data_IF_554944711113
#
_entry.id   IF_554944711113
#
_cell.length_a   1.000
_cell.length_b   1.000
_cell.length_c   1.000
_cell.angle_alpha   90.00
_cell.angle_beta   90.00
_cell.angle_gamma   90.00
#
_symmetry.space_group_name_H-M   'P 1'
#
loop_
_entity.id
_entity.type
_entity.pdbx_description
1 polymer ?
#
# COMPACT_ATOMS: atom_id res chain seq x y z
N UNK A 1 -56.64 -14.60 -98.63
CA UNK A 1 -55.47 -14.25 -98.24
C UNK A 1 -55.28 -12.84 -97.32
N UNK A 2 -55.99 -11.88 -97.77
CA UNK A 2 -56.14 -10.42 -97.90
C UNK A 2 -56.42 -10.29 -96.04
N UNK A 3 -57.82 -11.00 -95.62
CA UNK A 3 -58.01 -10.51 -93.96
C UNK A 3 -56.82 -11.12 -93.09
N UNK A 4 -55.99 -12.36 -93.34
CA UNK A 4 -55.08 -12.73 -92.47
C UNK A 4 -54.15 -11.88 -92.41
N UNK A 5 -53.61 -10.73 -93.31
CA UNK A 5 -52.29 -9.91 -92.81
C UNK A 5 -52.72 -8.98 -92.27
N UNK A 6 -54.08 -8.08 -92.75
CA UNK A 6 -54.63 -7.26 -91.53
C UNK A 6 -54.75 -7.72 -90.35
N UNK A 7 -55.10 -8.60 -90.12
CA UNK A 7 -55.53 -9.05 -88.49
C UNK A 7 -54.02 -9.72 -87.68
N UNK A 8 -53.22 -10.00 -88.49
CA UNK A 8 -51.75 -9.88 -88.12
C UNK A 8 -50.91 -8.56 -88.07
N UNK A 9 -50.99 -7.54 -88.87
CA UNK A 9 -50.48 -6.53 -88.70
C UNK A 9 -51.31 -5.49 -86.91
N UNK A 10 -52.29 -5.70 -87.41
CA UNK A 10 -53.01 -5.39 -86.00
C UNK A 10 -52.57 -6.00 -85.14
N UNK A 11 -52.96 -7.02 -84.82
CA UNK A 11 -52.27 -7.60 -83.67
C UNK A 11 -50.58 -7.31 -83.59
N UNK A 12 -49.72 -7.12 -84.03
CA UNK A 12 -48.43 -6.61 -83.85
C UNK A 12 -48.14 -5.56 -83.55
N UNK A 13 -49.23 -4.21 -83.75
CA UNK A 13 -48.99 -3.14 -83.29
C UNK A 13 -49.75 -3.52 -81.74
N UNK A 14 -50.91 -3.97 -81.65
CA UNK A 14 -51.39 -3.87 -79.82
C UNK A 14 -50.33 -4.91 -79.57
N UNK A 15 -49.82 -6.00 -79.93
CA UNK A 15 -48.34 -6.55 -78.77
C UNK A 15 -47.04 -5.43 -78.60
N UNK A 16 -46.78 -4.51 -79.85
CA UNK A 16 -46.07 -3.71 -79.37
C UNK A 16 -46.50 -2.56 -78.36
N UNK A 17 -47.54 -1.66 -78.54
CA UNK A 17 -48.44 -0.68 -77.91
C UNK A 17 -48.36 -2.02 -76.35
N UNK A 18 -48.46 -2.57 -76.08
CA UNK A 18 -48.90 -3.42 -75.13
C UNK A 18 -47.19 -3.87 -74.05
N UNK A 19 -46.64 -3.88 -75.27
CA UNK A 19 -45.02 -4.37 -74.57
C UNK A 19 -44.73 -2.98 -74.33
N UNK A 20 -44.92 -1.83 -74.88
CA UNK A 20 -44.10 -0.45 -74.69
C UNK A 20 -44.79 0.14 -72.89
N UNK A 21 -46.28 -0.22 -72.65
CA UNK A 21 -46.80 -0.08 -71.39
C UNK A 21 -46.25 -0.80 -71.13
N UNK A 22 -46.10 -1.63 -70.73
CA UNK A 22 -45.67 -2.31 -69.44
C UNK A 22 -44.41 -2.31 -69.18
N UNK A 23 -43.38 -2.01 -70.53
CA UNK A 23 -41.92 -1.33 -69.96
C UNK A 23 -42.34 -0.14 -69.13
N UNK A 24 -42.90 0.78 -70.18
CA UNK A 24 -42.84 1.94 -69.31
C UNK A 24 -43.21 2.18 -68.00
N UNK A 25 -44.80 1.15 -67.45
CA UNK A 25 -44.89 1.01 -66.25
C UNK A 25 -43.87 0.17 -65.24
N UNK A 26 -43.18 -0.59 -66.04
CA UNK A 26 -41.90 -0.92 -64.62
C UNK A 26 -40.97 -0.34 -64.63
N UNK A 27 -40.98 0.66 -66.03
CA UNK A 27 -39.90 1.83 -65.69
C UNK A 27 -40.59 2.74 -64.35
N UNK A 28 -41.47 2.99 -64.84
CA UNK A 28 -42.48 4.11 -63.25
C UNK A 28 -41.59 3.29 -61.74
N UNK A 29 -42.51 2.18 -61.74
CA UNK A 29 -42.09 1.37 -60.84
C UNK A 29 -40.72 0.79 -59.96
N UNK A 30 -39.64 1.00 -61.20
CA UNK A 30 -38.75 0.80 -60.60
C UNK A 30 -38.16 2.48 -60.28
N UNK A 31 -38.60 3.65 -60.68
CA UNK A 31 -38.38 5.13 -60.04
C UNK A 31 -39.14 5.04 -58.71
N UNK A 32 -40.26 4.53 -58.75
CA UNK A 32 -40.55 4.62 -57.58
C UNK A 32 -39.91 3.83 -56.39
N UNK A 33 -39.37 2.49 -56.70
CA UNK A 33 -38.47 1.72 -55.70
C UNK A 33 -37.85 2.59 -55.01
N UNK A 34 -36.61 3.22 -56.46
CA UNK A 34 -35.78 4.21 -56.02
C UNK A 34 -35.97 4.94 -55.49
N UNK A 35 -37.23 5.87 -54.96
CA UNK A 35 -37.63 7.26 -54.18
C UNK A 35 -37.33 6.48 -53.03
N UNK A 36 -38.11 5.24 -53.01
CA UNK A 36 -38.15 4.19 -51.26
C UNK A 36 -36.95 3.93 -51.00
N UNK A 37 -35.98 3.24 -51.71
CA UNK A 37 -34.57 3.37 -51.25
C UNK A 37 -33.89 4.57 -50.60
N UNK A 38 -33.92 5.81 -51.41
CA UNK A 38 -33.55 6.88 -51.12
C UNK A 38 -34.36 7.06 -49.58
N UNK A 39 -35.20 7.20 -49.29
CA UNK A 39 -35.95 7.52 -48.18
C UNK A 39 -35.57 6.54 -46.90
N UNK A 40 -35.07 5.44 -47.52
CA UNK A 40 -34.37 4.36 -46.30
C UNK A 40 -33.01 4.81 -46.17
N UNK A 41 -32.09 4.97 -47.10
CA UNK A 41 -30.37 5.17 -46.77
C UNK A 41 -30.77 6.32 -45.84
N UNK A 42 -31.31 7.53 -46.57
CA UNK A 42 -31.20 8.49 -45.43
C UNK A 42 -31.65 8.77 -43.88
N UNK A 43 -32.79 8.27 -44.49
CA UNK A 43 -33.71 8.12 -42.86
C UNK A 43 -33.33 7.67 -42.12
N UNK A 44 -32.87 6.03 -42.50
CA UNK A 44 -32.67 4.88 -41.69
C UNK A 44 -31.31 4.32 -42.00
N UNK A 45 -31.07 4.01 -42.71
CA UNK A 45 -29.17 3.40 -43.04
C UNK A 45 -28.03 4.10 -42.23
N UNK A 46 -27.95 5.49 -42.83
CA UNK A 46 -26.95 6.30 -42.58
C UNK A 46 -27.29 6.66 -41.34
N UNK A 47 -28.16 7.24 -40.30
CA UNK A 47 -28.20 7.48 -39.17
C UNK A 47 -27.77 6.27 -38.09
N UNK A 48 -28.47 5.16 -38.45
CA UNK A 48 -28.29 3.80 -37.48
C UNK A 48 -26.56 3.30 -38.13
N UNK A 49 -26.10 2.68 -38.86
CA UNK A 49 -25.00 2.65 -39.14
C UNK A 49 -23.67 3.74 -39.05
N UNK A 50 -24.06 4.61 -39.54
CA UNK A 50 -23.35 5.84 -39.21
C UNK A 50 -23.38 6.10 -37.43
N UNK A 51 -24.48 6.32 -36.56
CA UNK A 51 -24.41 6.22 -35.43
C UNK A 51 -23.92 5.19 -34.53
N UNK A 52 -23.91 4.02 -35.14
CA UNK A 52 -23.49 2.82 -34.87
C UNK A 52 -21.95 2.86 -34.82
N UNK A 53 -21.31 3.19 -35.86
CA UNK A 53 -19.95 2.97 -35.77
C UNK A 53 -19.46 4.41 -34.69
N UNK A 54 -19.94 5.56 -35.28
CA UNK A 54 -19.45 6.63 -34.30
C UNK A 54 -19.47 6.40 -33.11
N UNK A 55 -20.78 5.66 -32.63
CA UNK A 55 -21.28 4.97 -31.33
C UNK A 55 -19.58 3.88 -30.54
N UNK A 56 -18.76 3.00 -31.78
CA UNK A 56 -17.65 2.39 -31.41
C UNK A 56 -16.80 3.33 -31.68
N UNK A 57 -16.08 3.99 -32.47
CA UNK A 57 -14.96 4.87 -32.38
C UNK A 57 -14.88 5.11 -31.23
N UNK A 58 -16.12 6.09 -30.71
CA UNK A 58 -16.72 7.00 -29.51
C UNK A 58 -16.00 6.09 -28.11
N UNK A 59 -16.38 4.62 -28.32
CA UNK A 59 -16.34 3.75 -27.05
C UNK A 59 -14.81 3.44 -27.10
N UNK A 60 -14.08 3.35 -28.42
CA UNK A 60 -12.32 3.26 -28.12
C UNK A 60 -11.74 4.34 -27.49
N UNK A 61 -12.16 5.38 -27.93
CA UNK A 61 -11.87 6.36 -27.23
C UNK A 61 -12.42 7.35 -26.03
N UNK A 62 -12.88 6.57 -25.15
CA UNK A 62 -13.58 6.75 -23.88
C UNK A 62 -12.48 6.80 -22.91
N UNK A 63 -12.85 7.13 -21.67
CA UNK A 63 -11.99 7.06 -20.24
C UNK A 63 -12.70 6.13 -19.26
N UNK A 64 -12.04 5.17 -18.18
CA UNK A 64 -12.62 4.87 -17.13
C UNK A 64 -11.87 6.17 -16.13
N UNK A 65 -12.39 6.46 -15.37
CA UNK A 65 -12.03 7.78 -14.43
C UNK A 65 -12.30 6.85 -12.93
N UNK A 66 -11.71 6.29 -12.43
CA UNK A 66 -12.12 6.01 -10.69
C UNK A 66 -11.50 5.71 -9.56
N UNK A 67 -11.74 6.00 -8.63
CA UNK A 67 -10.74 5.63 -7.63
C UNK A 67 -10.68 4.62 -6.21
N UNK A 68 -9.60 3.49 -6.40
CA UNK A 68 -10.01 2.92 -6.24
C UNK A 68 -9.52 2.62 -4.83
N UNK A 69 -10.39 2.35 -3.73
CA UNK A 69 -10.21 2.15 -2.24
C UNK A 69 -9.49 0.99 -2.34
N UNK A 70 -8.02 1.44 -1.55
CA UNK A 70 -7.24 -0.40 -1.05
C UNK A 70 -7.72 -0.39 0.42
N UNK A 71 -7.46 -1.40 0.92
CA UNK A 71 -8.19 -1.26 2.20
C UNK A 71 -7.63 -2.69 2.48
N UNK A 72 -6.43 -2.34 3.42
CA UNK A 72 -5.61 -3.76 3.83
C UNK A 72 -4.89 -3.64 4.77
N UNK A 73 -4.97 -4.63 6.00
CA UNK A 73 -3.75 -4.45 6.94
C UNK A 73 -2.81 -5.76 7.07
N UNK A 74 -1.60 -5.16 7.17
CA UNK A 74 -0.54 -5.61 7.45
C UNK A 74 -0.17 -5.99 8.79
N UNK A 75 0.11 -7.60 9.06
CA UNK A 75 0.39 -8.35 10.32
C UNK A 75 1.74 -8.19 10.47
N UNK A 76 2.41 -7.29 11.20
CA UNK A 76 3.91 -7.54 11.67
C UNK A 76 4.10 -8.69 13.10
N UNK A 77 4.60 -9.82 12.78
CA UNK A 77 4.87 -10.70 13.65
C UNK A 77 6.59 -10.73 13.96
N UNK A 78 6.91 -10.44 14.96
CA UNK A 78 8.02 -10.20 15.45
C UNK A 78 8.70 -11.04 16.89
N UNK A 79 9.88 -10.98 17.50
CA UNK A 79 9.92 -11.52 18.83
C UNK A 79 11.51 -10.92 19.04
N UNK A 80 11.40 -9.97 19.99
CA UNK A 80 12.22 -9.56 20.48
C UNK A 80 12.81 -9.86 21.92
N UNK A 81 14.36 -10.30 21.17
CA UNK A 81 15.18 -10.72 22.50
C UNK A 81 15.50 -10.16 23.29
N UNK A 82 15.57 -9.81 24.52
CA UNK A 82 16.18 -9.33 25.74
C UNK A 82 17.15 -10.30 26.28
N UNK A 83 18.36 -9.92 25.99
CA UNK A 83 19.47 -10.73 26.66
C UNK A 83 20.48 -9.69 27.49
N UNK A 84 20.18 -9.21 29.02
CA UNK A 84 20.70 -8.59 29.75
C UNK A 84 21.60 -9.74 30.91
N UNK A 85 22.59 -8.94 31.77
CA UNK A 85 22.91 -9.41 32.88
C UNK A 85 22.77 -8.59 34.17
N UNK A 86 22.20 -8.88 35.38
CA UNK A 86 22.11 -8.25 36.43
C UNK A 86 23.17 -8.36 37.16
N UNK A 87 23.72 -7.63 37.58
CA UNK A 87 25.15 -7.89 38.55
C UNK A 87 24.96 -7.24 40.16
N UNK A 88 24.46 -8.12 40.66
CA UNK A 88 24.52 -7.78 42.15
C UNK A 88 25.95 -7.75 43.11
N UNK A 89 26.11 -6.68 43.27
CA UNK A 89 27.43 -6.84 44.24
C UNK A 89 26.94 -6.39 45.73
N UNK A 90 27.46 -7.43 46.80
CA UNK A 90 26.96 -7.25 48.02
C UNK A 90 28.00 -7.61 49.17
N UNK A 91 28.16 -7.05 50.31
CA UNK A 91 29.08 -7.43 51.52
C UNK A 91 28.27 -7.59 52.66
N UNK A 92 28.39 -9.41 53.15
CA UNK A 92 28.12 -9.22 54.41
C UNK A 92 28.85 -9.06 55.42
N UNK A 93 28.62 -8.10 56.42
CA UNK A 93 29.61 -8.35 57.53
C UNK A 93 29.47 -9.80 58.53
N UNK A 94 30.39 -10.09 59.30
CA UNK A 94 31.03 -11.13 59.89
C UNK A 94 31.41 -11.06 60.86
N UNK A 95 30.66 -10.89 62.04
CA UNK A 95 31.11 -10.20 63.34
C UNK A 95 30.87 -11.27 64.43
N UNK A 96 31.76 -11.95 64.60
CA UNK A 96 31.84 -13.06 65.42
C UNK A 96 32.64 -12.72 66.82
N UNK A 97 32.86 -13.18 68.23
CA UNK A 97 33.08 -12.89 68.88
C UNK A 97 33.77 -14.45 69.76
N UNK A 98 35.13 -14.47 69.81
CA UNK A 98 35.63 -16.11 70.00
C UNK A 98 36.31 -15.89 71.25
N UNK A 99 35.29 -16.47 72.55
CA UNK A 99 35.80 -16.74 74.23
C UNK A 99 37.11 -17.71 73.92
N UNK A 100 38.29 -17.62 74.35
CA UNK A 100 39.46 -18.27 74.69
C UNK A 100 39.75 -17.88 76.31
N UNK A 101 39.51 -19.14 76.46
CA UNK A 101 39.66 -19.16 78.65
C UNK A 101 40.94 -20.56 78.29
N UNK A 102 41.69 -20.56 78.77
CA UNK A 102 42.88 -21.57 78.39
C UNK A 102 44.20 -20.74 80.08
N UNK A 103 44.65 -22.10 80.33
CA UNK A 103 45.56 -21.87 81.19
C UNK A 103 47.02 -21.92 80.41
N UNK A 104 47.68 -21.10 80.90
CA UNK A 104 49.39 -20.46 80.19
C UNK A 104 50.19 -20.24 80.87
N UNK A 105 51.56 -20.50 81.12
CA UNK A 105 52.34 -20.30 82.07
C UNK A 105 53.27 -19.49 81.75
N UNK A 106 52.92 -17.53 82.48
CA UNK A 106 53.95 -16.61 82.02
C UNK A 106 55.17 -16.69 82.69
N UNK A 107 56.26 -16.13 81.98
CA UNK A 107 57.46 -16.27 82.72
C UNK A 107 57.49 -14.41 83.79
N UNK A 108 58.03 -13.92 84.56
CA UNK A 108 58.44 -12.78 85.13
C UNK A 108 59.84 -12.31 84.23
N UNK A 109 59.74 -10.72 83.48
CA UNK A 109 60.44 -10.70 82.64
C UNK A 109 61.51 -9.55 83.45
N UNK A 110 60.88 -9.13 84.47
CA UNK A 110 61.80 -8.32 86.18
C UNK A 110 61.37 -9.21 86.96
N UNK A 111 62.32 -8.74 88.14
CA UNK A 111 61.87 -8.94 89.96
C UNK A 111 60.86 -7.98 90.12
N UNK A 112 59.66 -8.40 90.84
CA UNK A 112 58.54 -8.65 91.52
C UNK A 112 58.36 -8.59 92.69
N UNK A 113 58.44 -7.36 93.25
CA UNK A 113 58.94 -7.45 95.43
C UNK A 113 56.90 -7.58 95.50
N UNK A 114 57.55 -8.77 96.57
CA UNK A 114 56.01 -9.11 97.24
C UNK A 114 56.13 -8.76 98.97
N UNK A 115 54.95 -8.22 99.40
CA UNK A 115 55.18 -8.19 101.07
C UNK A 115 54.27 -8.46 102.01
N UNK A 116 54.45 -9.88 102.30
CA UNK A 116 53.52 -10.31 102.91
C UNK A 116 53.68 -11.11 104.62
N UNK A 117 52.45 -10.71 105.39
CA UNK A 117 52.86 -11.06 106.96
C UNK A 117 52.93 -12.48 107.38
N UNK A 118 54.16 -12.65 107.94
CA UNK A 118 54.09 -14.00 108.19
C UNK A 118 54.53 -14.03 109.75
N UNK A 119 54.04 -15.26 110.32
CA UNK A 119 54.39 -15.69 111.47
C UNK A 119 55.13 -17.07 111.71
N UNK A 120 56.75 -16.05 112.74
CA UNK A 120 57.49 -16.82 112.95
C UNK A 120 57.47 -17.61 114.27
N UNK A 121 57.73 -18.75 114.31
CA UNK A 121 57.74 -19.66 115.86
C UNK A 121 58.91 -19.88 116.35
N UNK A 122 59.65 -19.41 117.57
CA UNK A 122 60.90 -19.73 117.83
C UNK A 122 61.31 -21.00 118.77
N UNK A 123 61.86 -22.09 118.15
CA UNK A 123 62.15 -22.94 118.99
C UNK A 123 63.16 -23.10 120.30
N UNK A 124 62.40 -23.60 121.48
CA UNK A 124 63.02 -23.63 122.73
C UNK A 124 61.91 -23.03 123.96
N UNK A 125 60.92 -22.48 123.47
CA UNK A 125 59.85 -21.83 124.34
C UNK A 125 59.98 -19.77 124.08
N UNK A 126 60.43 -19.72 123.47
CA UNK A 126 60.36 -18.57 123.00
C UNK A 126 59.55 -17.48 122.62
N UNK A 127 58.48 -18.30 122.46
CA UNK A 127 57.53 -17.53 121.50
C UNK A 127 57.45 -17.59 120.69
N UNK A 128 56.47 -16.78 119.43
CA UNK A 128 55.96 -16.62 118.30
C UNK A 128 55.91 -15.00 117.78
N UNK A 129 57.23 -15.26 116.81
CA UNK A 129 57.28 -13.16 116.17
C UNK A 129 56.49 -12.67 114.91
N UNK A 130 55.13 -12.19 114.67
CA UNK A 130 54.63 -11.97 113.62
C UNK A 130 55.64 -10.66 113.39
N UNK A 131 55.69 -10.67 111.47
CA UNK A 131 56.33 -9.78 111.00
C UNK A 131 55.93 -9.57 109.89
N UNK A 132 56.44 -8.69 108.91
CA UNK A 132 56.29 -8.13 107.23
C UNK A 132 57.17 -8.99 106.90
N UNK A 133 57.41 -9.79 105.93
CA UNK A 133 58.02 -10.57 104.84
C UNK A 133 57.98 -9.60 103.68
N UNK A 134 59.25 -8.72 103.40
CA UNK A 134 58.94 -8.03 101.55
C UNK A 134 60.19 -9.74 101.36
N UNK A 135 59.93 -10.56 100.16
CA UNK A 135 60.22 -11.33 99.41
C UNK A 135 60.06 -11.11 97.71
N UNK A 136 61.00 -11.02 97.40
CA UNK A 136 61.10 -10.81 96.07
C UNK A 136 61.33 -11.59 94.95
N UNK A 137 60.47 -11.66 94.34
CA UNK A 137 60.38 -12.95 93.33
C UNK A 137 61.35 -12.21 91.71
N UNK A 138 62.07 -13.30 91.62
CA UNK A 138 62.97 -13.29 90.87
C UNK A 138 62.69 -13.35 89.16
N UNK A 139 63.27 -12.44 88.71
CA UNK A 139 62.97 -12.41 87.00
C UNK A 139 63.16 -14.10 86.80
N UNK A 140 62.34 -14.68 85.33
CA UNK A 140 62.88 -15.73 85.32
C UNK A 140 61.83 -16.85 85.66
N UNK A 141 60.63 -16.47 86.69
CA UNK A 141 59.79 -17.56 87.80
C UNK A 141 58.71 -17.73 86.82
N UNK A 142 58.46 -19.06 86.07
CA UNK A 142 57.09 -18.99 85.46
C UNK A 142 55.74 -19.52 86.77
N UNK A 143 54.92 -18.37 86.30
CA UNK A 143 54.02 -18.40 87.28
C UNK A 143 52.56 -19.13 85.72
N UNK A 144 52.07 -19.89 86.46
CA UNK A 144 50.40 -20.49 85.79
C UNK A 144 49.46 -19.73 85.96
N UNK A 145 48.86 -19.19 84.61
CA UNK A 145 47.76 -18.06 85.15
C UNK A 145 46.40 -18.67 84.18
N UNK A 146 45.22 -18.48 84.21
CA UNK A 146 44.26 -18.37 83.90
C UNK A 146 43.97 -17.16 83.14
N UNK A 147 44.16 -17.52 81.68
CA UNK A 147 43.79 -16.68 80.59
C UNK A 147 42.46 -16.73 80.14
N UNK A 148 41.25 -15.81 80.66
CA UNK A 148 40.35 -15.21 79.41
C UNK A 148 39.71 -14.26 78.84
N UNK A 149 40.01 -14.29 78.17
CA UNK A 149 39.96 -13.25 76.95
C UNK A 149 38.70 -13.29 75.60
N UNK A 150 38.43 -12.58 75.39
CA UNK A 150 37.50 -12.47 74.17
C UNK A 150 37.77 -11.57 73.00
N UNK A 151 37.79 -12.04 71.32
CA UNK A 151 38.97 -11.52 70.79
C UNK A 151 37.25 -11.62 69.62
N UNK A 152 37.19 -10.18 69.57
CA UNK A 152 35.98 -10.14 68.63
C UNK A 152 36.91 -10.00 66.64
N UNK A 153 36.10 -10.80 65.71
CA UNK A 153 36.82 -10.96 64.45
C UNK A 153 35.80 -9.75 63.87
N UNK A 154 35.78 -9.06 63.23
CA UNK A 154 35.02 -8.44 62.27
C UNK A 154 35.49 -7.98 61.10
N UNK A 155 34.87 -8.85 60.03
CA UNK A 155 35.63 -9.54 58.69
C UNK A 155 33.99 -8.59 57.83
N UNK A 156 34.33 -8.43 56.61
CA UNK A 156 33.59 -8.20 55.20
C UNK A 156 34.02 -9.18 54.49
N UNK A 157 32.79 -10.32 54.12
CA UNK A 157 32.58 -10.90 52.72
C UNK A 157 32.35 -10.23 51.69
N UNK A 158 32.63 -10.26 50.80
CA UNK A 158 32.21 -9.72 49.42
C UNK A 158 31.22 -10.76 48.57
N UNK A 159 30.14 -10.57 48.06
CA UNK A 159 29.50 -11.36 47.38
C UNK A 159 29.67 -10.88 45.80
N UNK A 160 29.78 -11.24 45.07
CA UNK A 160 29.74 -10.88 43.27
C UNK A 160 28.93 -11.69 42.52
N UNK A 161 27.20 -11.49 42.80
CA UNK A 161 26.27 -12.37 41.67
C UNK A 161 25.92 -11.94 40.41
N UNK A 162 26.35 -12.81 39.54
CA UNK A 162 26.27 -12.04 38.09
C UNK A 162 24.75 -13.07 37.73
N UNK A 163 23.23 -12.16 37.62
CA UNK A 163 21.90 -13.09 37.13
C UNK A 163 21.50 -12.64 35.62
N UNK A 164 21.84 -13.92 34.82
CA UNK A 164 21.59 -13.95 33.21
C UNK A 164 20.38 -13.52 33.10
N UNK A 165 19.66 -12.36 32.44
CA UNK A 165 18.12 -12.17 31.73
C UNK A 165 18.05 -12.33 30.48
N UNK A 166 17.03 -13.60 29.61
CA UNK A 166 17.04 -14.00 28.84
C UNK A 166 15.48 -14.22 28.53
N UNK A 167 14.90 -13.00 28.27
CA UNK A 167 13.45 -12.37 27.77
C UNK A 167 13.01 -12.37 25.92
N UNK A 168 11.83 -13.28 25.70
CA UNK A 168 11.55 -13.30 24.40
C UNK A 168 10.31 -12.62 24.30
N UNK A 169 9.99 -11.51 23.54
CA UNK A 169 8.79 -10.54 24.13
C UNK A 169 8.08 -11.17 22.82
N UNK A 170 6.75 -10.99 22.34
CA UNK A 170 6.42 -11.81 21.03
C UNK A 170 5.95 -10.40 20.93
N UNK A 171 5.51 -9.72 19.78
CA UNK A 171 5.02 -8.35 19.28
C UNK A 171 3.79 -8.93 17.80
N UNK A 172 2.53 -8.60 17.97
CA UNK A 172 2.02 -8.54 17.19
C UNK A 172 1.53 -7.68 17.02
N UNK A 173 1.49 -6.56 15.45
CA UNK A 173 1.00 -5.33 15.45
C UNK A 173 0.51 -5.68 14.36
N UNK A 174 -0.50 -4.74 14.12
CA UNK A 174 -1.75 -4.86 13.20
C UNK A 174 -1.91 -3.50 12.47
N UNK A 175 -1.29 -3.18 11.24
CA UNK A 175 -1.27 -1.75 10.90
C UNK A 175 -2.40 -1.48 9.66
N UNK A 176 -3.33 -1.20 9.92
CA UNK A 176 -4.34 -0.68 8.77
C UNK A 176 -3.98 0.48 7.52
N UNK A 177 -3.76 -0.43 6.70
CA UNK A 177 -3.43 0.60 5.33
C UNK A 177 -4.90 0.63 4.83
N UNK A 178 -5.04 2.13 4.50
CA UNK A 178 -6.24 2.68 3.98
C UNK A 178 -5.55 3.98 2.48
N UNK A 179 -5.39 3.23 1.44
CA UNK A 179 -4.82 4.13 0.22
C UNK A 179 -6.26 4.38 -1.06
N UNK A 180 -6.05 5.28 -1.06
CA UNK A 180 -7.34 6.06 -2.23
C UNK A 180 -6.53 5.97 -3.52
N UNK A 181 -6.50 5.37 -4.40
CA UNK A 181 -5.94 5.37 -6.00
C UNK A 181 -6.46 5.79 -6.73
N UNK A 182 -6.53 7.00 -7.34
CA UNK A 182 -7.32 7.39 -8.60
C UNK A 182 -6.57 7.00 -9.76
N UNK A 183 -7.53 6.48 -10.37
CA UNK A 183 -7.34 5.72 -11.58
C UNK A 183 -7.77 6.36 -13.29
N UNK A 184 -7.43 6.27 -14.40
CA UNK A 184 -7.34 6.93 -15.31
C UNK A 184 -7.08 6.05 -16.36
N UNK A 185 -8.14 5.29 -16.69
CA UNK A 185 -7.71 4.32 -17.60
C UNK A 185 -7.74 4.58 -19.10
N UNK A 186 -7.69 4.67 -19.90
CA UNK A 186 -7.83 4.70 -21.76
C UNK A 186 -8.25 3.78 -22.08
N UNK A 187 -9.93 3.44 -22.57
CA UNK A 187 -10.11 2.33 -23.00
C UNK A 187 -9.21 1.81 -24.74
N UNK A 188 -9.05 2.46 -25.28
CA UNK A 188 -7.88 2.30 -26.22
C UNK A 188 -6.68 1.52 -26.01
N UNK A 189 -6.60 1.36 -24.72
CA UNK A 189 -5.02 0.85 -23.87
C UNK A 189 -5.63 -0.66 -23.39
N UNK A 190 -7.18 -0.91 -23.07
CA UNK A 190 -7.49 -2.09 -22.77
C UNK A 190 -7.91 -2.96 -23.53
N UNK A 191 -8.18 -4.38 -23.30
CA UNK A 191 -8.86 -5.34 -24.22
C UNK A 191 -10.07 -5.09 -24.71
N UNK A 192 -10.64 -3.83 -24.38
CA UNK A 192 -12.42 -3.95 -24.66
C UNK A 192 -11.72 -3.12 -26.42
N UNK A 193 -10.59 -2.38 -26.52
CA UNK A 193 -10.09 -2.04 -27.63
C UNK A 193 -10.37 -2.72 -28.63
N UNK A 194 -10.09 -4.02 -28.09
CA UNK A 194 -9.83 -5.07 -29.60
C UNK A 194 -11.11 -5.46 -30.02
N UNK A 195 -12.21 -4.99 -29.04
CA UNK A 195 -13.81 -5.60 -29.11
C UNK A 195 -14.42 -4.11 -30.04
N UNK A 196 -13.55 -2.94 -29.68
CA UNK A 196 -14.54 -2.14 -29.99
C UNK A 196 -13.50 -1.86 -31.81
N UNK A 197 -12.50 -2.40 -31.77
CA UNK A 197 -11.75 -2.25 -33.15
C UNK A 197 -12.73 -3.21 -33.95
N UNK A 198 -12.58 -4.42 -33.53
CA UNK A 198 -13.75 -5.39 -34.21
C UNK A 198 -14.91 -5.27 -34.70
N UNK A 199 -15.24 -4.77 -33.75
CA UNK A 199 -17.27 -4.07 -34.26
C UNK A 199 -16.82 -2.76 -35.42
N UNK A 200 -15.65 -1.96 -35.30
CA UNK A 200 -15.54 -0.91 -36.28
C UNK A 200 -15.14 -1.63 -37.80
N UNK A 201 -13.86 -2.63 -37.98
CA UNK A 201 -14.00 -3.20 -38.76
C UNK A 201 -15.16 -3.99 -39.39
N UNK A 202 -16.31 -4.67 -38.97
CA UNK A 202 -16.69 -5.44 -39.53
C UNK A 202 -18.33 -3.97 -39.85
N UNK A 203 -17.96 -3.04 -39.00
CA UNK A 203 -19.04 -2.14 -39.49
C UNK A 203 -19.05 -1.01 -40.82
N UNK A 204 -17.46 -0.76 -40.87
CA UNK A 204 -16.70 0.77 -41.53
C UNK A 204 -17.16 0.16 -42.67
N UNK A 205 -16.71 -1.18 -43.76
CA UNK A 205 -17.37 -1.06 -45.06
C UNK A 205 -18.80 -1.14 -45.23
N UNK A 206 -19.65 -1.36 -44.22
CA UNK A 206 -21.30 -0.97 -44.41
C UNK A 206 -21.25 0.61 -44.42
N UNK A 207 -20.91 1.10 -43.52
CA UNK A 207 -20.61 2.42 -43.03
C UNK A 207 -20.42 3.72 -44.89
N UNK A 208 -19.64 2.66 -45.20
CA UNK A 208 -18.60 3.72 -46.42
C UNK A 208 -19.88 3.50 -47.30
N UNK A 209 -20.22 2.20 -48.18
CA UNK A 209 -21.13 2.02 -48.79
C UNK A 209 -22.10 2.84 -48.82
N UNK A 210 -23.22 2.90 -47.74
CA UNK A 210 -24.45 3.69 -47.37
C UNK A 210 -24.12 5.19 -47.72
N UNK A 211 -22.96 5.39 -46.39
CA UNK A 211 -22.50 7.38 -47.21
C UNK A 211 -22.29 7.61 -47.96
N UNK A 212 -21.68 7.04 -49.14
CA UNK A 212 -21.49 7.46 -50.43
C UNK A 212 -22.58 6.86 -51.61
N UNK A 213 -23.49 6.55 -50.75
CA UNK A 213 -24.72 5.92 -51.90
C UNK A 213 -25.21 7.28 -52.26
N UNK A 214 -25.95 7.62 -53.41
CA UNK A 214 -26.77 8.38 -53.88
C UNK A 214 -28.46 8.58 -52.98
N UNK A 215 -28.24 9.54 -52.41
CA UNK A 215 -29.66 9.78 -51.43
C UNK A 215 -30.90 10.94 -52.45
N UNK A 216 -30.73 11.25 -53.06
CA UNK A 216 -31.89 11.63 -54.09
C UNK A 216 -31.74 11.85 -55.80
N UNK A 217 -32.59 12.13 -56.37
CA UNK A 217 -32.79 12.45 -57.89
C UNK A 217 -31.56 13.13 -58.18
N UNK A 218 -31.07 14.37 -57.69
CA UNK A 218 -30.00 14.88 -58.05
C UNK A 218 -28.45 13.77 -58.07
N UNK A 219 -28.23 13.67 -56.92
CA UNK A 219 -27.09 12.98 -56.80
C UNK A 219 -27.00 11.70 -57.45
N UNK A 220 -28.64 10.97 -58.25
CA UNK A 220 -28.53 9.63 -58.66
C UNK A 220 -28.07 10.41 -60.30
N UNK A 221 -28.18 11.37 -60.69
CA UNK A 221 -27.85 12.26 -61.85
C UNK A 221 -26.69 12.71 -62.18
N UNK A 222 -25.67 12.63 -60.83
CA UNK A 222 -24.49 13.00 -61.34
C UNK A 222 -23.44 11.70 -61.05
N UNK A 223 -24.47 10.40 -60.46
CA UNK A 223 -23.58 9.04 -60.59
C UNK A 223 -23.66 8.80 -62.13
N UNK A 224 -24.84 8.93 -62.69
CA UNK A 224 -25.25 8.37 -63.58
C UNK A 224 -23.95 8.96 -64.83
N UNK A 225 -23.65 10.21 -64.68
CA UNK A 225 -23.03 10.99 -65.71
C UNK A 225 -21.69 10.15 -65.45
N UNK A 226 -21.14 9.88 -63.99
CA UNK A 226 -19.37 9.89 -63.52
C UNK A 226 -19.62 8.03 -64.40
N UNK A 227 -20.88 7.50 -64.18
CA UNK A 227 -20.35 5.83 -65.05
C UNK A 227 -20.52 5.92 -66.61
N UNK A 228 -21.55 6.74 -67.23
CA UNK A 228 -20.92 7.22 -68.72
C UNK A 228 -19.74 7.94 -69.34
N UNK A 229 -19.58 8.96 -68.15
CA UNK A 229 -17.78 9.44 -68.30
C UNK A 229 -16.81 8.08 -68.34
N UNK A 230 -17.32 7.05 -67.80
CA UNK A 230 -16.23 6.21 -67.62
C UNK A 230 -15.63 6.07 -66.12
N UNK A 231 -15.93 6.58 -65.15
CA UNK A 231 -15.62 6.89 -63.91
C UNK A 231 -16.55 6.61 -62.87
N UNK A 232 -16.05 5.17 -62.61
CA UNK A 232 -17.49 4.95 -61.63
C UNK A 232 -17.39 5.57 -60.18
N UNK A 233 -18.15 5.76 -59.50
CA UNK A 233 -17.93 6.36 -58.15
C UNK A 233 -17.32 4.79 -57.30
N UNK A 234 -16.59 5.23 -56.36
CA UNK A 234 -15.99 4.16 -55.67
C UNK A 234 -16.66 4.19 -54.32
N UNK A 235 -17.77 3.01 -53.95
CA UNK A 235 -18.66 3.30 -52.99
C UNK A 235 -17.80 2.80 -51.57
N UNK A 236 -16.44 2.65 -51.79
CA UNK A 236 -16.04 2.17 -50.46
C UNK A 236 -14.53 3.15 -50.52
N UNK A 237 -14.94 4.49 -50.74
CA UNK A 237 -13.92 5.80 -50.39
C UNK A 237 -13.87 6.12 -49.72
N UNK A 238 -13.07 6.51 -48.76
CA UNK A 238 -13.14 7.36 -47.37
C UNK A 238 -13.83 8.56 -47.80
N UNK A 239 -14.97 8.69 -47.17
CA UNK A 239 -15.33 10.24 -46.87
C UNK A 239 -14.97 11.52 -45.36
N UNK A 240 -15.83 12.31 -46.01
CA UNK A 240 -16.10 13.26 -44.64
C UNK A 240 -16.45 13.06 -43.21
N UNK A 241 -17.44 12.09 -42.74
CA UNK A 241 -17.75 11.05 -41.91
C UNK A 241 -16.79 10.47 -41.49
N UNK A 242 -16.30 9.53 -42.23
CA UNK A 242 -14.96 8.60 -42.22
C UNK A 242 -14.04 9.05 -41.46
N UNK A 243 -13.49 10.31 -42.12
CA UNK A 243 -12.38 10.95 -41.30
C UNK A 243 -12.97 11.99 -39.65
N UNK A 244 -13.94 12.32 -39.54
CA UNK A 244 -14.12 12.42 -37.97
C UNK A 244 -15.29 12.15 -37.78
N UNK A 245 -15.47 10.54 -36.92
CA UNK A 245 -16.88 9.97 -37.33
C UNK A 245 -17.25 9.71 -36.05
N UNK A 246 -16.56 10.61 -35.04
CA UNK A 246 -16.93 10.96 -33.46
C UNK A 246 -16.39 12.24 -32.82
N UNK A 247 -17.04 13.04 -33.45
CA UNK A 247 -16.84 14.64 -32.88
C UNK A 247 -16.67 14.79 -31.40
N UNK A 248 -17.03 14.37 -30.78
CA UNK A 248 -16.60 14.22 -29.21
C UNK A 248 -17.42 13.83 -28.15
N UNK A 249 -17.43 13.49 -27.75
CA UNK A 249 -18.14 13.34 -25.93
C UNK A 249 -19.59 14.52 -26.00
N UNK A 250 -20.73 13.90 -26.16
CA UNK A 250 -22.25 14.80 -26.41
C UNK A 250 -22.30 15.62 -27.15
N UNK A 251 -21.91 14.92 -28.46
CA UNK A 251 -23.02 15.11 -29.61
C UNK A 251 -24.41 14.75 -30.23
N UNK A 252 -25.14 13.60 -29.64
CA UNK A 252 -26.06 12.96 -29.45
C UNK A 252 -27.22 14.00 -28.71
N UNK A 253 -28.44 13.52 -28.80
CA UNK A 253 -29.77 13.84 -27.92
C UNK A 253 -29.80 14.12 -26.71
N UNK A 254 -28.13 14.05 -26.00
CA UNK A 254 -28.09 14.43 -24.47
C UNK A 254 -27.00 15.18 -24.29
N UNK A 255 -26.87 16.16 -25.34
CA UNK A 255 -25.59 16.77 -24.89
C UNK A 255 -25.19 18.09 -23.96
N UNK A 256 -26.79 18.67 -23.64
CA UNK A 256 -27.04 19.78 -22.49
C UNK A 256 -26.62 19.03 -20.90
N UNK A 257 -26.67 18.02 -20.61
CA UNK A 257 -26.25 17.53 -18.77
C UNK A 257 -25.05 18.46 -18.69
N UNK A 258 -24.55 18.69 -17.79
CA UNK A 258 -23.87 19.50 -16.78
C UNK A 258 -22.48 18.85 -17.18
N UNK A 259 -21.44 19.10 -16.87
CA UNK A 259 -20.01 18.60 -17.57
C UNK A 259 -19.60 18.17 -15.76
N UNK A 260 -19.23 16.83 -15.75
CA UNK A 260 -18.30 16.70 -14.92
C UNK A 260 -17.08 16.92 -15.14
N UNK A 261 -16.73 18.20 -14.80
CA UNK A 261 -14.88 18.08 -14.89
C UNK A 261 -14.77 17.86 -13.47
N UNK A 262 -14.01 16.89 -13.63
CA UNK A 262 -13.21 16.52 -12.42
C UNK A 262 -12.75 17.78 -12.00
N UNK A 263 -12.88 18.44 -10.88
CA UNK A 263 -12.40 19.27 -9.93
C UNK A 263 -10.73 18.84 -9.62
N UNK A 264 -9.87 19.91 -10.36
CA UNK A 264 -8.42 19.52 -10.14
C UNK A 264 -8.57 19.67 -8.35
N UNK A 265 -8.07 18.36 -7.31
CA UNK A 265 -7.94 19.15 -6.04
C UNK A 265 -7.65 20.40 -6.02
N UNK A 266 -7.91 21.72 -5.78
CA UNK A 266 -7.09 22.57 -5.29
C UNK A 266 -5.56 22.64 -4.59
N UNK A 267 -4.34 23.15 -5.64
CA UNK A 267 -3.60 22.92 -4.97
C UNK A 267 -3.30 23.39 -3.95
N UNK A 268 -3.99 23.78 -2.90
CA UNK A 268 -4.05 24.30 -1.64
C UNK A 268 -5.06 23.13 -0.56
N UNK A 269 -5.04 21.87 -1.47
CA UNK A 269 -6.31 20.51 -0.98
C UNK A 269 -4.98 20.11 0.71
N UNK A 270 -5.28 21.31 1.97
CA UNK A 270 -4.61 20.62 2.79
C UNK A 270 -5.09 18.92 3.33
N UNK A 271 -4.84 18.19 3.61
CA UNK A 271 -4.93 17.12 4.28
C UNK A 271 -5.41 17.64 5.59
N UNK A 272 -6.64 17.88 5.99
CA UNK A 272 -7.03 18.06 7.50
C UNK A 272 -6.35 17.12 7.74
N UNK A 273 -5.38 16.46 8.87
CA UNK A 273 -5.03 15.35 9.44
C UNK A 273 -5.94 15.95 10.68
N UNK A 274 -7.60 15.28 10.87
CA UNK A 274 -8.21 15.33 12.18
C UNK A 274 -7.62 14.94 13.14
N UNK A 275 -7.11 15.63 14.63
CA UNK A 275 -6.54 14.73 15.68
C UNK A 275 -8.07 14.47 16.06
N UNK A 276 -7.69 12.92 16.96
CA UNK A 276 -8.59 12.56 17.54
C UNK A 276 -8.93 13.63 18.78
N UNK A 277 -10.37 13.77 18.88
CA UNK A 277 -10.67 14.56 19.86
C UNK A 277 -10.83 14.40 21.15
N UNK A 278 -9.45 14.92 22.10
CA UNK A 278 -9.38 14.98 23.08
C UNK A 278 -10.21 16.21 23.86
N UNK A 279 -11.03 15.85 24.51
CA UNK A 279 -11.93 17.06 25.33
C UNK A 279 -11.16 17.96 26.16
N UNK A 280 -11.39 19.09 25.86
CA UNK A 280 -11.48 20.17 26.65
C UNK A 280 -12.48 21.59 26.68
N UNK A 281 -12.58 22.02 27.20
CA UNK A 281 -13.41 23.31 27.57
C UNK A 281 -13.70 24.31 26.60
N UNK A 282 -14.88 25.47 26.50
CA UNK A 282 -15.32 26.33 25.48
C UNK A 282 -14.83 27.47 25.88
N UNK A 283 -13.70 28.34 25.17
CA UNK A 283 -13.23 29.38 25.12
C UNK A 283 -11.61 29.79 25.38
N UNK A 284 -10.98 29.71 23.98
CA UNK A 284 -9.88 30.67 23.08
C UNK A 284 -9.89 30.26 22.01
N UNK A 285 -9.73 31.43 21.18
CA UNK A 285 -9.61 31.52 19.88
C UNK A 285 -8.25 31.52 19.27
N UNK A 286 -7.53 30.50 18.75
CA UNK A 286 -6.43 30.89 18.57
C UNK A 286 -6.25 31.45 17.39
N UNK A 287 -5.16 32.53 17.11
CA UNK A 287 -4.90 32.83 16.25
C UNK A 287 -3.52 32.24 15.41
N UNK A 288 -4.34 31.62 14.06
CA UNK A 288 -3.25 30.95 13.54
C UNK A 288 -2.70 31.92 12.36
N UNK A 289 -1.17 31.86 12.40
CA UNK A 289 -0.32 32.62 11.03
C UNK A 289 0.06 31.18 10.54
N UNK A 290 0.01 31.18 9.04
CA UNK A 290 0.49 29.74 8.80
C UNK A 290 1.99 29.98 8.49
N UNK A 291 2.67 29.37 8.52
CA UNK A 291 4.16 29.04 8.39
C UNK A 291 4.16 28.30 7.08
N UNK A 292 4.80 28.87 6.38
CA UNK A 292 4.89 28.16 4.89
C UNK A 292 6.42 27.36 4.57
N UNK A 293 6.45 26.39 4.38
CA UNK A 293 7.17 25.62 4.37
C UNK A 293 7.26 25.13 2.89
N UNK A 294 8.55 24.93 2.23
CA UNK A 294 8.04 24.70 0.58
C UNK A 294 8.44 23.13 0.52
N UNK A 295 7.39 22.24 -0.18
CA UNK A 295 7.23 21.23 -1.21
C UNK A 295 8.79 20.58 -1.68
N UNK A 296 9.17 19.27 -1.01
CA UNK A 296 9.65 18.46 -1.58
C UNK A 296 9.63 17.88 -3.32
N UNK A 297 10.94 18.18 -4.30
CA UNK A 297 10.76 18.01 -5.21
C UNK A 297 9.99 16.15 -5.40
N UNK A 298 9.04 15.76 -6.23
CA UNK A 298 8.62 14.87 -6.84
C UNK A 298 9.63 13.45 -7.18
N UNK A 299 9.66 12.21 -6.24
CA UNK A 299 10.71 10.94 -7.11
C UNK A 299 10.44 10.72 -8.65
N UNK A 300 11.46 10.46 -9.02
CA UNK A 300 11.44 9.86 -10.32
C UNK A 300 11.48 8.71 -10.55
N UNK A 301 10.46 7.99 -11.06
CA UNK A 301 10.23 6.59 -11.13
C UNK A 301 11.11 6.13 -12.08
N UNK A 302 12.36 5.45 -11.82
CA UNK A 302 13.00 4.99 -12.27
C UNK A 302 12.90 3.52 -12.84
N UNK A 303 12.38 3.13 -14.37
CA UNK A 303 11.90 2.21 -15.15
C UNK A 303 12.96 1.27 -15.18
N UNK A 304 12.52 0.03 -14.44
CA UNK A 304 12.67 -1.10 -14.36
C UNK A 304 12.97 -1.74 -15.70
N UNK A 305 13.95 -2.56 -16.39
CA UNK A 305 14.30 -3.18 -17.39
C UNK A 305 13.60 -4.47 -17.47
N UNK A 306 12.49 -5.02 -17.87
CA UNK A 306 11.99 -6.25 -17.83
C UNK A 306 13.07 -7.37 -17.73
N UNK A 307 14.00 -7.32 -18.27
CA UNK A 307 15.28 -8.33 -18.50
C UNK A 307 15.49 -8.41 -17.47
N UNK A 308 15.24 -8.04 -16.17
CA UNK A 308 16.09 -8.23 -14.35
C UNK A 308 14.70 -9.13 -13.82
N UNK A 309 14.06 -9.46 -14.44
CA UNK A 309 12.84 -10.14 -13.90
C UNK A 309 13.61 -12.38 -14.05
N UNK A 310 14.65 -12.74 -13.12
CA UNK A 310 15.28 -13.48 -12.73
C UNK A 310 13.76 -14.50 -12.10
N UNK A 311 13.27 -15.44 -12.41
CA UNK A 311 12.33 -16.22 -11.56
C UNK A 311 13.28 -16.85 -10.57
N UNK A 312 12.82 -17.17 -9.55
CA UNK A 312 13.21 -17.73 -8.52
C UNK A 312 12.74 -19.56 -8.85
N UNK A 313 14.03 -20.28 -8.77
CA UNK A 313 13.79 -21.58 -8.86
C UNK A 313 13.16 -22.07 -7.73
N UNK A 314 12.03 -23.02 -8.17
CA UNK A 314 11.45 -23.45 -6.94
C UNK A 314 12.01 -24.73 -6.14
N UNK A 315 13.11 -24.52 -4.94
CA UNK A 315 13.45 -25.72 -4.08
C UNK A 315 12.02 -26.33 -3.21
N UNK A 316 12.63 -27.61 -4.30
CA UNK A 316 11.50 -28.62 -3.53
C UNK A 316 11.48 -28.92 -1.91
N UNK A 317 10.46 -28.84 -1.39
CA UNK A 317 11.02 -30.07 0.11
C UNK A 317 10.51 -31.60 -0.53
#
# INVERSE_FOLDING_TARGET
>A
MIGLRRLWNAFRNVAIFFSFIFNFIFLIVILLLLTVIFQITSGVAEPLLGGLYSSFVGLNKARIITTIDVNDTINVRDTIQVVDSINVKDTIPVVLNIPLQQNTVVTLTQPVPITANASFALPGGGGTIRGNVAITLPQGLQLPVALNLNVPVDSSLPIDLKVPVNLNVPVDLRVPVALKVPVDIPLEETQLNDVAKSLQDVIAPLTRVVTNLPKNWNEMWIVIGKILAGQPPDLLQDNEFMRNPWPGYRTGPGANLPTFTPTPLPPDATVIVVPPAEGTAPNAMPTLTPTVTPVPPTPTLTIVDPADYRSPTPTAP
#
